data_IF_328926739180
#
_entry.id   IF_328926739180
#
_cell.length_a   1.000
_cell.length_b   1.000
_cell.length_c   1.000
_cell.angle_alpha   90.00
_cell.angle_beta   90.00
_cell.angle_gamma   90.00
#
_symmetry.space_group_name_H-M   'P 1'
#
loop_
_entity.id
_entity.type
_entity.pdbx_description
1 polymer ?
#
# COMPACT_ATOMS: atom_id res chain seq x y z
N UNK A 1 10.91 12.62 -11.96
CA UNK A 1 10.29 11.52 -10.75
C UNK A 1 11.29 10.42 -10.97
N UNK A 2 12.31 9.52 -10.23
CA UNK A 2 12.38 8.50 -10.39
C UNK A 2 11.73 7.43 -10.35
N UNK A 3 12.05 6.49 -11.08
CA UNK A 3 11.74 5.27 -11.78
C UNK A 3 12.12 4.07 -11.57
N UNK A 4 10.64 3.19 -11.01
CA UNK A 4 10.94 1.81 -10.51
C UNK A 4 10.95 0.93 -11.00
N UNK A 5 11.52 0.10 -11.83
CA UNK A 5 10.92 -1.13 -12.64
C UNK A 5 10.90 -2.56 -11.34
N UNK A 6 9.43 -2.89 -10.90
CA UNK A 6 9.35 -3.72 -10.25
C UNK A 6 8.53 -5.24 -10.76
N UNK A 7 9.17 -6.55 -10.35
CA UNK A 7 8.64 -7.74 -10.75
C UNK A 7 7.29 -7.76 -9.49
N UNK A 8 6.00 -7.96 -10.07
CA UNK A 8 5.25 -8.22 -9.49
C UNK A 8 4.95 -9.77 -8.71
N UNK A 9 4.97 -9.02 -6.94
CA UNK A 9 4.91 -10.38 -6.26
C UNK A 9 6.07 -9.81 -5.26
N UNK A 10 7.22 -9.23 -6.14
CA UNK A 10 8.49 -9.11 -5.29
C UNK A 10 9.23 -7.45 -4.81
N UNK A 11 7.69 -7.06 -5.06
CA UNK A 11 7.86 -5.36 -4.78
C UNK A 11 8.54 -5.73 -2.67
N UNK A 12 9.69 -5.08 -2.56
CA UNK A 12 10.17 -4.93 -1.23
C UNK A 12 10.20 -3.96 -0.40
N UNK A 13 10.12 -3.54 0.87
CA UNK A 13 9.83 -2.45 1.70
C UNK A 13 10.35 -1.43 1.34
N UNK A 14 11.50 -1.50 0.90
CA UNK A 14 12.66 -0.34 0.27
C UNK A 14 11.70 0.37 -1.09
N UNK A 15 11.02 -0.43 -1.97
CA UNK A 15 10.41 0.15 -3.20
C UNK A 15 9.31 0.70 -3.22
N UNK A 16 8.43 0.13 -1.94
CA UNK A 16 7.48 0.45 -1.36
C UNK A 16 7.48 2.34 -0.86
N UNK A 17 8.38 2.08 -0.40
CA UNK A 17 8.80 3.35 0.50
C UNK A 17 9.38 4.38 -0.62
N UNK A 18 10.35 4.40 -1.63
CA UNK A 18 10.30 5.09 -2.46
C UNK A 18 9.37 5.60 -3.36
N UNK A 19 8.06 4.99 -3.61
CA UNK A 19 7.06 5.05 -3.77
C UNK A 19 5.90 5.89 -2.81
N UNK A 20 6.23 5.99 -1.61
CA UNK A 20 5.23 6.67 -0.91
C UNK A 20 6.25 8.29 -0.84
N UNK A 21 7.78 8.02 -0.40
CA UNK A 21 8.47 9.38 0.25
C UNK A 21 8.88 10.06 -1.33
N UNK A 22 9.11 9.27 -1.95
CA UNK A 22 9.49 10.23 -3.12
C UNK A 22 8.60 10.30 -4.26
N UNK A 23 7.37 9.72 -4.10
CA UNK A 23 6.64 10.03 -5.25
C UNK A 23 7.21 8.97 -6.77
N UNK A 24 7.78 8.11 -6.49
CA UNK A 24 8.70 7.60 -7.73
C UNK A 24 7.23 6.90 -8.73
N UNK A 25 7.50 6.93 -9.72
CA UNK A 25 7.59 6.39 -10.76
C UNK A 25 7.22 5.00 -10.42
N UNK A 26 6.29 4.17 -11.43
CA UNK A 26 6.22 2.28 -11.68
C UNK A 26 6.16 1.89 -12.83
N UNK A 27 7.10 0.75 -13.27
CA UNK A 27 6.62 0.04 -14.42
C UNK A 27 6.80 -1.15 -14.05
N UNK A 28 6.20 -1.62 -14.62
CA UNK A 28 6.18 -3.71 -13.90
C UNK A 28 7.10 -4.06 -14.96
N UNK A 29 8.17 -5.18 -14.98
CA UNK A 29 8.97 -5.83 -14.87
C UNK A 29 8.17 -6.20 -16.44
N UNK A 30 8.81 -6.35 -17.65
CA UNK A 30 8.00 -6.49 -18.76
C UNK A 30 8.27 -8.44 -18.97
N UNK A 31 8.66 -9.35 -17.88
CA UNK A 31 8.61 -10.38 -17.92
C UNK A 31 7.15 -11.01 -17.34
N UNK A 32 6.57 -9.97 -16.70
CA UNK A 32 5.16 -10.84 -16.13
C UNK A 32 3.92 -10.11 -17.54
N UNK A 33 4.17 -9.41 -18.66
CA UNK A 33 3.62 -9.34 -19.67
C UNK A 33 2.63 -10.51 -20.29
N UNK A 34 3.66 -11.75 -20.43
CA UNK A 34 2.80 -12.91 -20.82
C UNK A 34 1.79 -13.78 -19.72
N UNK A 35 1.98 -13.28 -18.95
CA UNK A 35 1.15 -13.92 -17.91
C UNK A 35 -0.71 -12.78 -17.65
N UNK A 36 -0.29 -11.48 -18.41
CA UNK A 36 -1.29 -10.84 -18.12
C UNK A 36 -2.23 -10.68 -19.32
N UNK A 37 -1.44 -11.05 -20.20
CA UNK A 37 -1.75 -11.54 -21.82
C UNK A 37 -3.14 -12.43 -21.73
N UNK A 38 -2.37 -13.82 -21.11
CA UNK A 38 -2.87 -14.87 -21.15
C UNK A 38 -4.21 -14.79 -20.36
N UNK A 39 -4.11 -13.99 -19.05
CA UNK A 39 -5.60 -14.03 -18.47
C UNK A 39 -6.38 -13.23 -19.58
N UNK A 40 -6.12 -12.01 -19.32
CA UNK A 40 -6.68 -11.45 -20.72
C UNK A 40 -7.89 -12.13 -21.36
N UNK A 41 -6.85 -13.14 -22.38
CA UNK A 41 -7.33 -13.96 -23.45
C UNK A 41 -8.01 -15.04 -22.47
N UNK A 42 -8.16 -15.21 -21.44
CA UNK A 42 -9.07 -16.18 -20.60
C UNK A 42 -10.32 -15.48 -20.52
N UNK A 43 -10.42 -14.04 -20.10
CA UNK A 43 -11.59 -13.09 -19.71
C UNK A 43 -12.35 -12.88 -20.95
N UNK A 44 -11.37 -12.65 -22.01
CA UNK A 44 -12.45 -13.17 -23.38
C UNK A 44 -12.82 -13.74 -24.44
N UNK A 45 -12.32 -15.12 -23.65
CA UNK A 45 -12.97 -16.31 -24.06
C UNK A 45 -14.15 -16.54 -23.42
N UNK A 46 -14.32 -16.35 -21.86
CA UNK A 46 -15.15 -16.56 -20.90
C UNK A 46 -16.62 -15.25 -21.04
N UNK A 47 -16.38 -14.30 -21.50
CA UNK A 47 -17.09 -13.06 -22.37
C UNK A 47 -17.68 -13.41 -23.63
N UNK A 48 -16.96 -14.32 -24.05
CA UNK A 48 -18.01 -14.65 -25.51
C UNK A 48 -18.67 -16.37 -25.57
N UNK A 49 -18.44 -16.72 -24.40
CA UNK A 49 -19.19 -17.94 -24.17
C UNK A 49 -20.41 -18.34 -23.27
N UNK A 50 -20.70 -18.94 -23.46
CA UNK A 50 -22.23 -19.53 -22.94
C UNK A 50 -22.53 -19.61 -21.64
N UNK A 51 -21.44 -20.00 -20.94
CA UNK A 51 -21.45 -20.10 -19.62
C UNK A 51 -21.74 -18.98 -18.59
N UNK A 52 -22.09 -18.95 -17.74
CA UNK A 52 -22.28 -17.59 -16.66
C UNK A 52 -21.15 -17.48 -15.65
N UNK A 53 -20.41 -16.59 -15.90
CA UNK A 53 -18.81 -16.27 -15.08
C UNK A 53 -19.22 -15.23 -14.43
N UNK A 54 -19.09 -14.67 -12.97
CA UNK A 54 -19.48 -13.62 -12.46
C UNK A 54 -18.49 -12.60 -12.64
N UNK A 55 -19.27 -11.55 -12.81
CA UNK A 55 -18.33 -10.11 -12.95
C UNK A 55 -17.86 -9.97 -14.23
N UNK A 56 -18.12 -10.82 -15.40
CA UNK A 56 -17.30 -10.81 -16.74
C UNK A 56 -18.51 -10.76 -17.85
N UNK A 57 -19.44 -11.73 -17.52
CA UNK A 57 -21.04 -11.88 -18.72
C UNK A 57 -22.39 -11.66 -17.42
N UNK A 58 -22.35 -11.62 -16.47
CA UNK A 58 -23.26 -11.47 -15.41
C UNK A 58 -23.40 -9.61 -14.76
N UNK A 59 -24.64 -9.69 -14.42
CA UNK A 59 -24.10 -8.71 -13.34
C UNK A 59 -23.32 -8.66 -12.26
N UNK A 60 -23.11 -7.73 -10.96
CA UNK A 60 -22.47 -8.13 -10.04
C UNK A 60 -23.51 -7.67 -8.80
N UNK A 61 -23.35 -8.43 -7.63
CA UNK A 61 -23.67 -8.49 -6.27
C UNK A 61 -25.31 -9.20 -6.20
N UNK A 62 -25.85 -8.51 -5.78
CA UNK A 62 -27.31 -9.46 -6.12
C UNK A 62 -27.75 -9.67 -7.68
N UNK A 63 -27.20 -8.93 -8.61
CA UNK A 63 -27.53 -9.59 -9.87
C UNK A 63 -26.25 -10.13 -10.41
N UNK A 64 -25.51 -10.96 -10.06
CA UNK A 64 -25.03 -11.95 -10.41
C UNK A 64 -25.52 -13.10 -10.85
N UNK A 65 -26.87 -13.29 -10.87
CA UNK A 65 -27.47 -14.53 -11.56
C UNK A 65 -28.05 -13.45 -13.12
N UNK A 66 -27.74 -12.39 -13.26
CA UNK A 66 -28.39 -11.91 -14.94
C UNK A 66 -27.63 -11.98 -15.48
N UNK A 67 -27.38 -12.19 -16.79
CA UNK A 67 -26.71 -12.57 -17.72
C UNK A 67 -26.60 -11.10 -18.46
N UNK A 68 -25.84 -10.48 -19.09
CA UNK A 68 -25.57 -9.16 -19.37
C UNK A 68 -25.13 -9.80 -21.20
N UNK A 69 -25.65 -8.92 -22.05
CA UNK A 69 -25.64 -8.69 -23.71
C UNK A 69 -24.21 -8.16 -23.77
N UNK A 70 -23.52 -8.86 -25.00
CA UNK A 70 -21.99 -8.20 -24.76
C UNK A 70 -21.94 -6.85 -25.85
N UNK A 71 -23.37 -6.20 -25.83
CA UNK A 71 -23.23 -4.91 -26.78
C UNK A 71 -23.10 -3.91 -25.13
N UNK A 72 -23.83 -4.58 -24.15
CA UNK A 72 -24.25 -3.97 -22.88
C UNK A 72 -23.12 -3.38 -21.97
N UNK A 73 -22.43 -4.24 -22.44
CA UNK A 73 -20.91 -4.63 -21.61
C UNK A 73 -20.01 -3.29 -20.79
N UNK A 74 -19.61 -2.69 -22.10
CA UNK A 74 -19.13 -1.47 -21.67
C UNK A 74 -19.96 -0.15 -20.18
N UNK A 75 -20.65 -0.26 -21.07
CA UNK A 75 -21.91 0.54 -20.10
C UNK A 75 -21.90 -0.02 -18.63
N UNK A 76 -22.44 -0.94 -18.97
CA UNK A 76 -22.20 -1.86 -17.27
C UNK A 76 -20.63 -1.12 -16.54
N UNK A 77 -19.32 -1.72 -17.11
CA UNK A 77 -18.21 -1.60 -16.30
C UNK A 77 -18.32 0.11 -16.27
N UNK A 78 -18.74 0.88 -17.07
CA UNK A 78 -19.02 2.80 -16.78
C UNK A 78 -19.65 2.56 -15.99
N UNK A 79 -21.04 2.44 -15.64
CA UNK A 79 -21.81 2.91 -14.36
C UNK A 79 -21.40 2.22 -12.99
N UNK A 80 -21.07 0.48 -12.86
CA UNK A 80 -19.97 -0.01 -12.15
C UNK A 80 -19.20 1.27 -11.35
N UNK A 81 -18.40 1.88 -12.09
CA UNK A 81 -17.49 2.46 -11.61
C UNK A 81 -18.01 3.86 -11.17
N UNK A 82 -19.05 4.83 -11.67
CA UNK A 82 -19.46 6.12 -11.12
C UNK A 82 -20.46 5.75 -10.34
N UNK A 83 -21.28 4.41 -10.26
CA UNK A 83 -21.83 4.22 -9.03
C UNK A 83 -20.94 3.92 -7.80
N UNK A 84 -19.73 3.62 -8.00
CA UNK A 84 -19.34 3.45 -6.50
C UNK A 84 -18.07 4.62 -6.52
N UNK A 85 -18.30 6.11 -6.98
CA UNK A 85 -17.70 7.04 -6.64
C UNK A 85 -18.39 7.45 -5.37
N UNK A 86 -18.47 6.93 -4.57
CA UNK A 86 -18.89 7.21 -3.25
C UNK A 86 -18.38 7.99 -2.09
N UNK A 87 -17.33 7.66 -2.41
CA UNK A 87 -16.40 8.39 -1.38
C UNK A 87 -17.02 9.69 -0.97
N UNK A 88 -16.23 10.08 0.51
CA UNK A 88 -16.78 11.58 0.79
C UNK A 88 -15.03 11.82 1.67
N UNK A 89 -15.67 13.05 2.32
CA UNK A 89 -14.82 13.93 2.84
C UNK A 89 -13.60 14.54 2.46
N UNK A 90 -11.94 15.08 2.73
CA UNK A 90 -11.42 15.67 2.23
C UNK A 90 -10.07 14.45 1.53
N UNK A 91 -9.66 15.27 0.30
CA UNK A 91 -8.93 13.79 -0.69
C UNK A 91 -8.21 13.93 0.34
N UNK A 92 -7.46 12.56 -0.55
CA UNK A 92 -6.42 12.01 0.71
C UNK A 92 -5.26 12.81 0.00
N UNK A 93 -3.98 12.74 0.52
CA UNK A 93 -2.77 14.03 0.10
C UNK A 93 -2.23 12.72 -1.80
N UNK A 94 -1.68 13.52 -2.08
CA UNK A 94 -1.26 13.01 -3.70
C UNK A 94 -0.35 12.05 -3.53
N UNK A 95 0.61 12.06 -2.69
CA UNK A 95 1.55 10.85 -2.53
C UNK A 95 0.90 9.09 -1.92
N UNK A 96 -0.27 9.87 -1.16
CA UNK A 96 -1.14 8.36 -0.61
C UNK A 96 -2.46 7.40 -2.17
N UNK A 97 -2.40 8.45 -2.72
CA UNK A 97 -2.99 8.65 -4.25
C UNK A 97 -2.19 7.70 -4.96
N UNK A 98 -1.06 8.04 -5.20
CA UNK A 98 0.14 7.22 -5.94
C UNK A 98 0.37 6.41 -5.52
N UNK A 99 0.68 6.06 -4.29
CA UNK A 99 0.72 4.92 -3.25
C UNK A 99 -0.29 3.85 -3.54
N UNK A 100 -1.46 4.14 -3.74
CA UNK A 100 -2.75 3.38 -3.88
C UNK A 100 -2.43 3.20 -5.45
N UNK A 101 -2.10 4.08 -6.48
CA UNK A 101 -2.39 3.50 -7.93
C UNK A 101 -1.08 2.80 -8.05
N UNK A 102 0.08 2.79 -7.34
CA UNK A 102 1.29 1.67 -7.71
C UNK A 102 0.99 0.10 -6.83
N UNK A 103 0.22 0.29 -5.98
CA UNK A 103 -0.37 -0.95 -5.23
C UNK A 103 -0.90 -1.64 -6.30
N UNK A 104 -1.96 -1.53 -6.88
CA UNK A 104 -3.24 -1.79 -7.64
C UNK A 104 -2.36 -2.14 -8.92
N UNK A 105 -1.08 -1.71 -9.33
CA UNK A 105 -0.30 -1.98 -10.87
C UNK A 105 0.36 -2.88 -10.45
N UNK A 106 0.68 -3.31 -9.31
CA UNK A 106 1.33 -4.19 -8.72
C UNK A 106 0.63 -5.80 -8.88
N UNK A 107 -0.59 -5.17 -8.14
CA UNK A 107 -2.00 -6.37 -8.07
C UNK A 107 -2.01 -6.93 -9.36
N UNK A 108 -2.44 -6.00 -10.34
CA UNK A 108 -2.78 -6.28 -11.87
C UNK A 108 -1.74 -7.08 -12.79
N UNK A 109 -0.56 -6.98 -12.16
CA UNK A 109 0.35 -6.56 -12.54
C UNK A 109 0.66 -8.54 -12.42
N UNK A 110 0.30 -9.67 -11.01
CA UNK A 110 0.43 -10.71 -11.39
C UNK A 110 -0.42 -11.52 -12.01
N UNK A 111 -0.88 -11.00 -13.01
CA UNK A 111 -1.56 -11.91 -14.21
C UNK A 111 -2.68 -12.56 -13.72
N UNK A 112 -3.38 -12.70 -12.67
CA UNK A 112 -4.66 -13.00 -12.08
C UNK A 112 -5.69 -12.39 -12.41
N UNK A 113 -5.90 -11.14 -13.00
CA UNK A 113 -6.87 -10.19 -12.66
C UNK A 113 -7.71 -10.26 -14.47
N UNK A 114 -7.24 -10.63 -15.04
CA UNK A 114 -7.35 -10.31 -16.70
C UNK A 114 -8.00 -9.35 -17.15
N UNK A 115 -7.18 -8.32 -16.65
CA UNK A 115 -7.00 -7.09 -17.77
C UNK A 115 -6.41 -6.62 -18.74
N UNK A 116 -6.67 -6.20 -19.57
CA UNK A 116 -5.97 -5.87 -20.91
C UNK A 116 -4.55 -4.85 -20.93
N UNK A 117 -3.33 -5.01 -21.41
CA UNK A 117 -2.00 -4.34 -21.10
C UNK A 117 -2.30 -3.04 -21.16
N UNK A 118 -3.58 -2.10 -22.33
CA UNK A 118 -3.33 -1.22 -22.57
C UNK A 118 -3.70 -0.57 -21.06
N UNK A 119 -4.93 -1.47 -20.14
CA UNK A 119 -4.86 -0.94 -18.81
C UNK A 119 -3.97 -0.65 -17.89
N UNK A 120 -3.00 -1.60 -18.14
CA UNK A 120 -1.31 -1.69 -17.28
C UNK A 120 -0.81 -0.35 -17.89
N UNK A 121 -0.90 0.09 -19.35
CA UNK A 121 0.09 0.89 -19.69
C UNK A 121 -0.21 2.49 -19.29
N UNK A 122 -1.77 2.27 -18.93
CA UNK A 122 -2.38 3.95 -18.88
C UNK A 122 -1.61 4.33 -17.75
N UNK A 123 -1.96 3.16 -16.53
CA UNK A 123 -1.69 3.59 -14.80
C UNK A 123 0.02 3.52 -15.08
N UNK A 124 0.84 3.16 -15.12
CA UNK A 124 2.35 3.07 -15.59
C UNK A 124 2.46 4.91 -16.10
N UNK A 125 1.74 4.93 -17.39
CA UNK A 125 1.83 6.65 -17.94
C UNK A 125 1.31 7.33 -16.48
N UNK A 126 -0.01 7.19 -16.20
CA UNK A 126 -0.84 7.83 -15.50
C UNK A 126 0.26 8.14 -13.88
N UNK A 127 1.28 6.91 -13.44
CA UNK A 127 2.30 7.48 -12.04
C UNK A 127 3.60 7.89 -12.91
N UNK A 128 4.44 7.30 -14.04
CA UNK A 128 5.21 8.67 -14.81
C UNK A 128 4.81 9.92 -14.93
N UNK A 129 3.73 10.37 -15.18
CA UNK A 129 3.94 11.78 -15.47
C UNK A 129 2.90 12.84 -15.02
N UNK A 130 2.51 11.85 -13.72
CA UNK A 130 1.87 12.68 -12.63
C UNK A 130 0.61 12.91 -12.48
N UNK A 131 -0.13 11.81 -13.69
CA UNK A 131 -1.77 12.52 -12.90
C UNK A 131 -2.57 11.84 -11.89
N UNK A 132 -2.98 12.23 -11.42
CA UNK A 132 -3.00 11.68 -10.24
C UNK A 132 -4.69 11.89 -9.23
N UNK A 133 -5.46 10.84 -9.38
CA UNK A 133 -7.07 10.87 -8.94
C UNK A 133 -7.33 11.39 -7.60
N UNK A 134 -8.24 12.77 -7.81
CA UNK A 134 -8.81 13.23 -6.44
C UNK A 134 -9.39 11.98 -5.80
N UNK A 135 -9.44 11.58 -4.75
CA UNK A 135 -10.05 10.45 -4.16
C UNK A 135 -10.18 11.34 -2.44
N UNK A 136 -11.32 11.06 -2.49
CA UNK A 136 -12.31 11.00 -0.68
C UNK A 136 -11.38 10.38 0.39
N UNK A 137 -11.34 10.57 1.29
CA UNK A 137 -10.59 10.15 2.62
C UNK A 137 -11.72 8.85 3.04
N UNK A 138 -12.87 9.11 2.95
CA UNK A 138 -13.83 8.04 3.57
C UNK A 138 -14.58 7.74 2.46
N UNK A 139 -14.88 6.03 2.52
CA UNK A 139 -16.41 5.41 2.25
C UNK A 139 -15.50 4.04 1.89
N UNK A 140 -14.61 3.52 1.96
CA UNK A 140 -13.88 1.87 1.97
C UNK A 140 -14.17 1.43 3.30
N UNK A 141 -14.97 -0.13 3.52
CA UNK A 141 -14.64 -0.96 5.03
C UNK A 141 -13.96 -1.68 4.71
N UNK A 142 -13.17 -2.24 4.06
CA UNK A 142 -11.76 -3.07 3.99
C UNK A 142 -12.60 -4.27 3.70
N UNK A 143 -13.74 -4.44 3.70
CA UNK A 143 -14.95 -5.81 3.69
C UNK A 143 -15.01 -6.67 2.62
N UNK A 144 -15.18 -5.71 1.47
CA UNK A 144 -15.83 -5.94 0.42
C UNK A 144 -14.19 -5.56 -1.12
N UNK A 145 -13.55 -5.26 -0.27
CA UNK A 145 -12.49 -4.70 -0.82
C UNK A 145 -12.37 -3.29 -1.01
N UNK A 146 -11.93 -2.22 -1.23
CA UNK A 146 -11.70 -0.75 -1.54
C UNK A 146 -12.74 -0.44 -2.37
N UNK A 147 -13.76 -0.36 -2.64
CA UNK A 147 -14.50 -0.02 -3.84
C UNK A 147 -14.76 1.18 -4.13
N UNK A 148 -14.65 1.98 -3.12
CA UNK A 148 -15.25 3.14 -3.05
C UNK A 148 -13.89 4.53 -3.62
N UNK A 149 -12.67 4.04 -2.88
CA UNK A 149 -11.50 5.08 -3.35
C UNK A 149 -11.06 4.50 -4.60
N UNK A 150 -10.91 3.04 -4.75
CA UNK A 150 -10.18 2.84 -6.08
C UNK A 150 -11.63 3.07 -7.24
N UNK A 151 -13.01 3.20 -7.22
CA UNK A 151 -13.40 3.88 -8.50
C UNK A 151 -13.43 5.22 -8.62
N UNK A 152 -13.19 6.13 -7.66
CA UNK A 152 -11.93 7.76 -8.13
C UNK A 152 -11.49 7.11 -9.03
N UNK A 153 -10.42 6.70 -8.51
CA UNK A 153 -9.17 6.18 -9.18
C UNK A 153 -9.98 5.49 -10.96
N UNK A 154 -10.52 4.76 -11.08
CA UNK A 154 -10.87 4.59 -12.37
C UNK A 154 -11.74 5.06 -13.00
N UNK A 155 -12.27 6.15 -12.55
CA UNK A 155 -12.60 7.40 -12.75
C UNK A 155 -12.26 8.01 -14.00
N UNK A 156 -11.08 8.38 -13.16
CA UNK A 156 -10.42 9.42 -13.92
C UNK A 156 -9.43 8.58 -15.48
N UNK A 157 -9.72 7.03 -14.48
CA UNK A 157 -8.81 6.75 -16.08
C UNK A 157 -9.43 6.50 -17.55
N UNK A 158 -11.14 6.59 -16.97
CA UNK A 158 -11.89 6.31 -17.73
C UNK A 158 -12.24 7.95 -18.82
N UNK A 159 -11.48 9.00 -17.91
CA UNK A 159 -12.05 10.55 -18.40
C UNK A 159 -13.02 10.68 -17.14
N UNK A 160 -13.57 10.37 -16.59
CA UNK A 160 -14.35 10.81 -15.57
C UNK A 160 -13.83 11.32 -14.37
N UNK A 161 -14.34 11.68 -13.21
CA UNK A 161 -14.20 12.72 -11.91
C UNK A 161 -12.71 13.53 -12.15
N UNK A 162 -12.15 13.70 -11.53
CA UNK A 162 -11.41 15.00 -10.73
C UNK A 162 -9.62 14.34 -10.48
N UNK A 163 -9.05 15.31 -11.35
CA UNK A 163 -7.20 15.23 -10.97
C UNK A 163 -6.43 15.64 -10.82
N UNK A 164 -5.83 15.65 -9.87
CA UNK A 164 -4.15 16.89 -10.18
C UNK A 164 -3.64 16.22 -11.45
N UNK A 165 -3.00 17.27 -11.50
CA UNK A 165 -1.73 17.45 -12.87
C UNK A 165 -1.10 18.39 -12.94
N UNK A 166 0.44 19.01 -12.56
CA UNK A 166 1.12 20.04 -12.61
C UNK A 166 0.60 20.85 -11.26
N UNK A 167 -0.03 20.36 -10.03
CA UNK A 167 -0.04 20.94 -8.70
C UNK A 167 -1.85 21.44 -9.04
N UNK A 168 -2.77 21.50 -10.11
CA UNK A 168 -3.92 21.80 -10.75
C UNK A 168 -4.93 20.82 -10.74
N UNK A 169 -5.93 21.02 -10.13
CA UNK A 169 -7.39 19.94 -9.81
C UNK A 169 -7.95 20.44 -11.30
N UNK A 170 -8.18 19.75 -11.98
CA UNK A 170 -8.85 19.41 -13.30
C UNK A 170 -9.93 18.52 -13.52
N UNK A 171 -10.72 18.21 -14.37
CA UNK A 171 -11.59 17.35 -14.37
C UNK A 171 -10.50 16.03 -15.88
N UNK A 172 -10.86 14.78 -15.25
CA UNK A 172 -10.13 13.56 -15.45
C UNK A 172 -9.45 13.92 -16.98
N UNK A 173 -10.43 13.91 -17.75
CA UNK A 173 -10.46 13.72 -19.46
C UNK A 173 -9.30 15.50 -19.91
N UNK A 174 -9.50 16.03 -18.65
CA UNK A 174 -8.55 17.25 -18.89
C UNK A 174 -7.39 16.83 -18.96
N UNK A 175 -7.09 16.68 -17.29
CA UNK A 175 -5.68 15.94 -16.70
C UNK A 175 -5.19 15.10 -18.08
N UNK A 176 -5.85 14.19 -18.27
CA UNK A 176 -5.20 12.89 -19.24
C UNK A 176 -4.68 13.43 -20.48
N UNK A 177 -5.43 14.81 -21.17
CA UNK A 177 -5.20 14.71 -22.27
C UNK A 177 -4.05 16.29 -22.22
N UNK A 178 -4.22 16.73 -20.99
CA UNK A 178 -2.74 17.59 -20.71
C UNK A 178 -1.52 16.85 -20.52
N UNK A 179 -1.41 15.52 -20.11
CA UNK A 179 -0.68 14.48 -20.10
C UNK A 179 -0.31 13.95 -21.20
N UNK A 180 -1.21 13.97 -22.34
CA UNK A 180 -0.94 13.65 -23.03
C UNK A 180 -1.06 12.09 -23.82
N UNK A 181 -2.29 11.85 -22.81
CA UNK A 181 -2.70 10.26 -22.84
C UNK A 181 -4.29 10.38 -22.98
N UNK A 182 -4.60 9.37 -23.19
CA UNK A 182 -6.01 8.46 -23.44
C UNK A 182 -6.70 8.10 -23.10
N UNK A 183 -8.18 8.34 -22.46
CA UNK A 183 -9.29 8.07 -21.53
C UNK A 183 -9.69 6.05 -22.01
N UNK A 184 -9.18 5.57 -21.11
CA UNK A 184 -10.01 4.10 -21.40
C UNK A 184 -11.01 3.63 -21.64
N UNK A 185 -11.47 2.76 -22.83
CA UNK A 185 -12.64 2.32 -22.20
C UNK A 185 -12.89 0.92 -21.46
N UNK A 186 -13.13 0.58 -21.04
CA UNK A 186 -13.30 -0.55 -19.64
C UNK A 186 -14.27 -1.74 -20.99
N UNK A 187 -13.16 -3.05 -21.19
CA UNK A 187 -14.13 -4.41 -21.18
C UNK A 187 -14.58 -5.28 -20.06
N UNK A 188 -14.82 -6.66 -20.13
CA UNK A 188 -15.32 -7.30 -19.52
C UNK A 188 -14.79 -7.62 -18.30
N UNK A 189 -14.87 -7.25 -17.02
CA UNK A 189 -14.40 -7.85 -15.73
C UNK A 189 -13.60 -6.34 -14.92
N UNK A 190 -12.77 -5.49 -16.57
CA UNK A 190 -11.88 -4.58 -16.02
C UNK A 190 -12.27 -3.42 -14.80
N UNK A 191 -13.97 -3.16 -14.66
CA UNK A 191 -14.20 -2.38 -13.82
C UNK A 191 -14.21 -3.17 -12.26
N UNK A 192 -14.44 -4.09 -11.77
CA UNK A 192 -14.00 -5.09 -11.03
C UNK A 192 -12.68 -4.99 -10.93
N UNK A 193 -11.68 -5.57 -11.62
CA UNK A 193 -10.43 -5.60 -11.32
C UNK A 193 -9.51 -4.11 -10.85
N UNK A 194 -10.33 -3.33 -11.70
CA UNK A 194 -9.84 -1.98 -10.96
C UNK A 194 -10.38 -1.62 -9.86
N UNK A 195 -11.78 -1.91 -9.28
CA UNK A 195 -12.39 -1.55 -7.69
C UNK A 195 -12.25 -2.58 -6.78
N UNK A 196 -12.14 -3.72 -7.05
CA UNK A 196 -12.13 -5.13 -6.11
C UNK A 196 -10.03 -4.96 -5.91
N UNK A 197 -10.25 -4.84 -4.46
CA UNK A 197 -8.88 -5.47 -3.46
C UNK A 197 -8.78 -4.36 -2.62
N UNK A 198 -7.47 -4.25 -2.23
CA UNK A 198 -7.02 -3.76 -0.36
C UNK A 198 -6.03 -2.67 -0.85
N UNK A 199 -6.06 -2.34 -1.69
CA UNK A 199 -4.98 -1.26 -2.18
C UNK A 199 -4.86 0.25 -1.48
N UNK A 200 -6.15 1.03 -0.82
CA UNK A 200 -6.39 2.09 -0.09
C UNK A 200 -5.93 1.20 1.26
N UNK A 201 -6.46 0.58 1.55
CA UNK A 201 -6.35 0.32 3.16
C UNK A 201 -5.01 -0.19 3.14
N UNK A 202 -4.52 -0.80 2.57
CA UNK A 202 -2.89 -1.32 2.30
C UNK A 202 -1.94 0.24 2.35
N UNK A 203 -2.28 1.05 1.41
CA UNK A 203 -1.57 2.45 1.24
C UNK A 203 -1.35 2.87 2.75
N UNK A 204 -2.61 3.33 3.45
CA UNK A 204 -2.47 3.60 4.71
C UNK A 204 -1.92 3.13 5.60
N UNK A 205 -2.26 1.81 5.68
CA UNK A 205 -1.39 1.07 6.60
C UNK A 205 -0.06 1.22 6.23
N UNK A 206 0.82 1.17 4.89
CA UNK A 206 2.39 1.09 4.81
C UNK A 206 2.56 2.65 5.58
N UNK A 207 1.59 3.48 4.73
CA UNK A 207 2.03 5.12 5.49
C UNK A 207 2.26 5.24 6.81
N UNK A 208 1.20 4.39 7.36
CA UNK A 208 1.55 4.39 9.20
C UNK A 208 2.61 3.47 9.15
N UNK A 209 3.50 2.63 9.12
CA UNK A 209 4.10 1.52 9.53
C UNK A 209 5.61 2.56 9.19
N UNK A 210 5.81 3.29 7.79
CA UNK A 210 6.73 3.90 7.81
C UNK A 210 7.07 4.93 8.34
N UNK A 211 6.21 6.17 8.81
CA UNK A 211 5.81 7.25 9.51
C UNK A 211 6.10 6.32 11.01
N UNK A 212 5.68 5.68 11.55
CA UNK A 212 6.04 5.00 12.86
C UNK A 212 6.84 4.58 13.03
N UNK A 213 7.72 3.65 11.93
CA UNK A 213 9.30 3.38 11.85
C UNK A 213 10.10 4.19 12.00
N UNK A 214 9.95 5.57 11.06
CA UNK A 214 10.82 7.37 11.30
C UNK A 214 10.16 7.60 12.82
N UNK A 215 9.28 7.50 13.49
CA UNK A 215 9.01 7.94 14.83
C UNK A 215 9.83 7.15 15.74
N UNK A 216 10.03 5.81 15.56
CA UNK A 216 10.53 5.17 16.41
C UNK A 216 12.19 5.10 16.44
N UNK A 217 13.16 5.39 15.34
CA UNK A 217 14.45 5.92 15.04
C UNK A 217 14.61 7.29 15.84
N UNK A 218 13.46 8.47 15.71
CA UNK A 218 13.81 10.01 16.15
C UNK A 218 13.64 9.46 17.94
N UNK A 219 12.85 8.36 18.29
CA UNK A 219 12.77 7.82 19.73
C UNK A 219 13.40 7.53 20.10
N UNK A 220 14.57 6.78 19.93
CA UNK A 220 16.17 6.62 20.16
C UNK A 220 16.60 7.78 20.10
N UNK A 221 16.95 8.64 18.67
CA UNK A 221 17.78 9.97 19.54
C UNK A 221 17.29 10.78 20.76
N UNK A 222 16.18 10.91 20.61
CA UNK A 222 15.28 11.85 21.63
C UNK A 222 15.87 11.29 23.20
N UNK A 223 15.54 9.91 23.24
CA UNK A 223 16.15 9.04 24.46
C UNK A 223 17.84 8.95 24.77
N UNK A 224 18.39 9.26 23.39
CA UNK A 224 19.81 9.30 23.90
C UNK A 224 19.73 10.43 24.60
N UNK A 225 19.05 11.86 23.80
CA UNK A 225 19.95 13.33 23.71
C UNK A 225 19.22 13.32 25.58
N UNK A 226 18.10 12.73 25.83
CA UNK A 226 17.31 13.30 27.43
C UNK A 226 18.15 12.37 28.19
N UNK A 227 18.84 11.15 27.68
CA UNK A 227 19.66 10.14 28.74
C UNK A 227 20.80 11.74 29.04
N UNK A 228 21.51 11.77 28.33
CA UNK A 228 22.57 12.55 28.25
C UNK A 228 22.56 13.84 28.99
N UNK A 229 21.29 14.46 28.75
CA UNK A 229 20.82 16.05 29.03
C UNK A 229 20.74 15.86 31.04
N UNK A 230 20.20 14.60 31.26
CA UNK A 230 19.90 14.69 32.98
C UNK A 230 20.99 13.98 33.28
N UNK A 231 22.34 13.96 32.96
CA UNK A 231 23.63 12.85 33.35
C UNK A 231 22.94 11.67 33.63
N UNK A 232 22.89 11.08 32.87
CA UNK A 232 21.98 9.53 33.25
C UNK A 232 23.09 8.43 33.20
N UNK A 233 22.57 7.64 33.39
CA UNK A 233 23.35 6.54 33.18
C UNK A 233 23.59 5.84 31.91
N UNK A 234 24.68 4.90 31.53
CA UNK A 234 24.86 4.67 30.27
C UNK A 234 24.67 2.99 30.39
N UNK A 235 24.76 2.63 31.83
CA UNK A 235 25.41 1.32 32.20
C UNK A 235 24.23 0.64 31.47
N UNK A 236 22.46 0.75 31.84
CA UNK A 236 21.44 0.45 31.28
C UNK A 236 21.83 -0.24 29.85
N UNK A 237 22.30 0.35 28.70
CA UNK A 237 23.05 -0.17 27.41
C UNK A 237 24.14 -1.21 27.46
N UNK A 238 24.65 -1.62 28.25
CA UNK A 238 25.46 -2.64 28.10
C UNK A 238 25.22 -4.08 27.52
N UNK A 239 25.63 -4.51 26.42
CA UNK A 239 25.28 -4.87 25.66
C UNK A 239 24.47 -6.38 26.09
N UNK A 240 25.71 -6.66 27.17
CA UNK A 240 24.79 -8.26 27.75
C UNK A 240 23.88 -8.15 28.29
N UNK A 241 23.18 -7.20 28.85
CA UNK A 241 21.87 -6.85 29.29
C UNK A 241 20.46 -7.33 28.34
N UNK A 242 20.85 -7.17 27.01
CA UNK A 242 20.44 -6.90 25.96
C UNK A 242 20.33 -8.23 25.61
N UNK A 243 21.60 -8.96 25.42
CA UNK A 243 21.66 -10.03 24.80
C UNK A 243 21.18 -11.21 25.87
N UNK A 244 21.49 -11.08 27.16
CA UNK A 244 20.43 -11.85 27.94
C UNK A 244 18.95 -12.07 28.31
N UNK A 245 18.31 -11.38 27.28
CA UNK A 245 16.99 -11.06 27.18
C UNK A 245 16.52 -11.40 25.65
N UNK A 246 17.53 -11.16 24.94
CA UNK A 246 17.23 -11.57 23.43
C UNK A 246 15.85 -11.14 22.68
N UNK A 247 15.38 -10.25 22.68
CA UNK A 247 14.55 -9.47 22.09
C UNK A 247 15.36 -8.72 20.94
N UNK A 248 15.15 -9.04 19.59
CA UNK A 248 16.00 -8.34 18.62
C UNK A 248 15.75 -6.92 18.77
N UNK A 249 14.37 -5.96 19.04
CA UNK A 249 14.77 -4.86 18.53
C UNK A 249 14.89 -4.02 19.87
N UNK A 250 15.12 -5.21 21.39
CA UNK A 250 16.10 -4.28 22.26
C UNK A 250 17.01 -3.94 22.32
N UNK A 251 17.40 -5.26 21.70
CA UNK A 251 19.06 -5.11 21.43
C UNK A 251 19.64 -3.88 20.16
N UNK A 252 18.95 -4.07 19.11
CA UNK A 252 19.27 -3.09 18.47
C UNK A 252 19.09 -1.35 18.96
N UNK A 253 18.04 -1.01 19.47
CA UNK A 253 17.60 0.19 20.19
C UNK A 253 18.66 0.10 21.55
N UNK A 254 19.64 -0.41 22.32
CA UNK A 254 19.95 -0.31 23.01
C UNK A 254 21.49 0.30 22.44
N UNK A 255 21.68 -0.79 21.28
CA UNK A 255 23.24 -0.55 20.07
C UNK A 255 23.08 0.88 19.66
N UNK A 256 21.69 1.03 19.17
CA UNK A 256 22.05 2.30 18.57
C UNK A 256 22.16 3.62 19.72
N UNK A 257 21.54 3.92 20.58
CA UNK A 257 21.38 4.50 21.99
C UNK A 257 22.97 4.73 22.11
N UNK A 258 23.63 3.44 22.97
CA UNK A 258 25.04 3.32 22.74
C UNK A 258 26.02 4.04 21.77
N UNK A 259 25.58 3.89 20.53
CA UNK A 259 26.53 4.42 19.33
C UNK A 259 26.29 6.02 19.53
N UNK A 260 24.83 6.87 20.55
CA UNK A 260 24.77 8.30 20.11
C UNK A 260 25.34 8.82 21.30
N UNK A 261 25.44 7.83 22.54
CA UNK A 261 26.10 9.26 23.67
C UNK A 261 27.38 8.52 23.96
N UNK A 262 27.90 7.79 22.69
CA UNK A 262 29.59 7.38 22.65
C UNK A 262 30.23 9.09 22.84
N UNK A 263 31.85 8.96 23.75
CA UNK A 263 32.23 10.11 23.94
C UNK A 263 31.42 11.35 24.16
N UNK A 264 30.27 11.40 24.74
CA UNK A 264 29.95 12.34 25.84
C UNK A 264 30.44 13.18 26.65
N UNK A 265 30.87 14.25 27.11
CA UNK A 265 31.41 14.93 27.97
C UNK A 265 30.29 14.93 28.82
N UNK A 266 29.23 15.58 28.62
CA UNK A 266 28.52 15.15 29.96
C UNK A 266 28.56 13.51 30.43
N UNK A 267 28.01 13.07 29.91
CA UNK A 267 28.57 11.69 30.60
C UNK A 267 29.23 11.99 31.29
N UNK A 268 30.97 11.59 31.51
CA UNK A 268 31.82 12.11 31.46
C UNK A 268 32.18 12.39 33.20
N UNK A 269 31.15 13.83 33.26
CA UNK A 269 31.07 14.94 33.27
C UNK A 269 31.13 14.25 35.34
N UNK A 270 30.34 13.48 35.20
CA UNK A 270 29.41 13.18 36.66
C UNK A 270 30.06 11.46 37.00
N UNK A 271 30.87 10.80 36.37
CA UNK A 271 30.69 9.26 36.54
C UNK A 271 31.34 9.24 37.64
N UNK A 272 32.28 9.92 38.14
CA UNK A 272 32.57 9.91 39.54
C UNK A 272 31.67 10.53 40.85
N UNK A 273 32.01 10.09 41.79
CA UNK A 273 30.88 10.48 43.05
C UNK A 273 28.94 10.86 42.33
N UNK A 274 28.58 10.18 41.42
CA UNK A 274 27.31 9.79 41.44
C UNK A 274 26.34 9.62 42.57
N UNK A 275 25.59 10.54 43.46
CA UNK A 275 25.08 9.71 44.75
C UNK A 275 23.87 9.18 43.66
N UNK A 276 23.10 9.00 42.80
CA UNK A 276 21.93 8.36 41.84
C UNK A 276 22.12 6.79 41.56
N UNK A 277 21.70 5.85 42.42
CA UNK A 277 22.14 4.81 42.30
C UNK A 277 20.97 3.92 40.93
N UNK A 278 20.57 4.51 40.70
CA UNK A 278 19.37 3.75 39.49
C UNK A 278 18.40 5.61 38.71
N UNK A 279 18.68 5.24 36.95
CA UNK A 279 17.16 5.96 36.71
C UNK A 279 16.19 5.28 36.99
N UNK A 280 15.11 6.68 36.74
CA UNK A 280 13.75 6.26 36.26
C UNK A 280 13.72 5.48 35.12
N UNK A 281 12.65 5.07 34.87
CA UNK A 281 12.16 3.82 34.65
C UNK A 281 12.23 4.22 32.65
N UNK A 282 11.83 5.59 32.85
CA UNK A 282 11.31 6.34 31.87
C UNK A 282 12.66 6.54 31.07
N UNK A 283 13.93 6.55 31.43
CA UNK A 283 15.30 6.58 31.10
C UNK A 283 15.82 5.64 30.97
N UNK A 284 15.83 4.29 31.83
CA UNK A 284 16.55 2.97 32.01
C UNK A 284 15.68 1.56 31.24
N UNK A 285 14.35 2.29 30.73
CA UNK A 285 13.81 1.02 30.17
C UNK A 285 13.63 1.67 28.54
N UNK A 286 14.34 2.40 28.13
CA UNK A 286 13.84 2.58 26.27
C UNK A 286 14.17 1.88 26.08
N UNK A 287 15.24 1.25 25.78
CA UNK A 287 15.52 -0.12 24.69
C UNK A 287 14.60 -1.14 24.91
N UNK A 288 14.03 -1.21 26.02
CA UNK A 288 13.28 -2.31 26.02
C UNK A 288 11.64 -1.79 25.51
N UNK A 289 11.31 -0.26 25.91
CA UNK A 289 9.89 0.16 25.12
C UNK A 289 9.96 0.18 23.75
N UNK A 290 11.07 1.36 23.15
CA UNK A 290 11.16 1.50 21.92
C UNK A 290 11.20 -0.24 21.06
N UNK A 291 12.64 -0.78 21.65
CA UNK A 291 12.90 -2.27 21.12
C UNK A 291 11.44 -2.93 20.89
N UNK A 292 10.34 -2.99 21.55
CA UNK A 292 9.09 -3.96 21.41
C UNK A 292 8.58 -3.37 20.30
N UNK A 293 8.57 -1.94 20.44
CA UNK A 293 7.88 -1.64 19.41
C UNK A 293 8.27 -1.68 18.13
N UNK A 294 9.73 -1.27 18.19
CA UNK A 294 10.23 -1.72 16.69
C UNK A 294 9.72 -3.71 16.17
N UNK A 295 9.77 -4.26 17.10
CA UNK A 295 9.42 -5.60 16.84
C UNK A 295 8.34 -5.72 16.51
N UNK A 296 7.09 -5.25 17.23
CA UNK A 296 5.84 -4.76 16.50
C UNK A 296 5.38 -4.38 15.10
N UNK A 297 6.10 -3.17 15.29
CA UNK A 297 6.55 -2.85 13.60
C UNK A 297 6.79 -3.66 12.28
N UNK A 298 8.09 -4.31 12.75
CA UNK A 298 8.37 -5.41 11.82
C UNK A 298 7.44 -6.64 11.45
N UNK A 299 6.67 -7.28 12.58
CA UNK A 299 5.37 -8.09 12.51
C UNK A 299 4.50 -7.49 11.46
N UNK A 300 3.76 -6.71 11.52
CA UNK A 300 3.39 -5.51 10.72
C UNK A 300 3.76 -4.94 9.11
N UNK A 301 4.65 -4.86 9.12
CA UNK A 301 5.59 -4.75 7.35
C UNK A 301 5.66 -6.20 6.90
N UNK A 302 5.83 -7.35 7.79
CA UNK A 302 5.96 -8.47 7.38
C UNK A 302 4.86 -8.70 6.55
N UNK A 303 3.67 -8.72 7.36
CA UNK A 303 2.02 -8.34 6.49
C UNK A 303 1.98 -7.71 5.54
N UNK A 304 2.14 -6.30 5.51
CA UNK A 304 2.02 -5.92 4.68
C UNK A 304 2.49 -5.66 3.15
N UNK A 305 3.88 -6.03 3.62
CA UNK A 305 4.47 -6.59 2.51
C UNK A 305 3.79 -7.84 1.10
N UNK A 306 3.35 -8.82 2.44
CA UNK A 306 2.88 -9.96 1.45
C UNK A 306 1.40 -9.44 1.10
N UNK A 307 0.87 -7.90 1.57
CA UNK A 307 -0.40 -7.68 1.12
C UNK A 307 0.19 -6.98 -0.23
N UNK A 308 0.95 -5.91 -0.27
CA UNK A 308 1.50 -4.84 -1.41
C UNK A 308 1.71 -5.90 -2.30
N UNK A 309 1.77 -7.64 -2.42
CA UNK A 309 2.94 -8.17 -3.39
C UNK A 309 1.31 -9.46 -3.66
N UNK A 310 -0.19 -8.88 -3.18
CA UNK A 310 -1.33 -9.48 -3.41
C UNK A 310 -1.87 -9.52 -4.16
N UNK A 311 -2.33 -10.43 -5.26
CA UNK A 311 -3.95 -10.50 -6.17
C UNK A 311 -5.24 -10.30 -4.95
N UNK A 312 -6.05 -9.07 -5.27
CA UNK A 312 -6.85 -9.12 -4.19
C UNK A 312 -7.84 -8.47 -4.90
N UNK A 313 -8.33 -8.34 -6.32
CA UNK A 313 -9.58 -8.63 -7.03
C UNK A 313 -10.22 -9.76 -7.04
N UNK A 314 -11.33 -9.67 -7.68
CA UNK A 314 -12.26 -10.71 -7.79
C UNK A 314 -13.22 -10.93 -9.04
N UNK A 315 -13.43 -11.91 -9.55
CA UNK A 315 -12.85 -13.17 -9.63
C UNK A 315 -11.50 -13.38 -9.99
N UNK A 316 -10.40 -14.39 -9.65
CA UNK A 316 -9.42 -14.64 -10.42
C UNK A 316 -8.90 -15.74 -11.68
N UNK A 317 -8.16 -15.38 -12.26
CA UNK A 317 -7.77 -15.91 -13.21
C UNK A 317 -6.63 -17.32 -12.96
N UNK A 318 -6.89 -18.41 -12.58
CA UNK A 318 -6.06 -19.32 -12.30
C UNK A 318 -5.27 -19.81 -13.00
N UNK A 319 -4.19 -19.87 -13.46
CA UNK A 319 -3.66 -20.17 -14.62
C UNK A 319 -3.25 -21.65 -14.82
N UNK A 320 -2.48 -22.41 -13.44
CA UNK A 320 -2.21 -23.78 -13.39
C UNK A 320 -3.35 -24.84 -13.34
N UNK A 321 -4.43 -23.95 -12.82
CA UNK A 321 -5.97 -24.92 -12.81
C UNK A 321 -6.75 -24.43 -13.83
N UNK A 322 -6.63 -23.75 -14.57
CA UNK A 322 -7.50 -23.50 -15.76
C UNK A 322 -8.99 -23.15 -15.39
N UNK A 323 -9.25 -22.15 -14.34
CA UNK A 323 -10.32 -21.57 -13.67
C UNK A 323 -10.49 -20.46 -13.55
N UNK A 324 -11.52 -19.89 -13.71
CA UNK A 324 -11.90 -18.68 -13.04
C UNK A 324 -12.89 -18.94 -12.10
N UNK A 325 -12.33 -18.43 -10.98
CA UNK A 325 -12.90 -18.76 -9.69
C UNK A 325 -13.25 -17.41 -9.02
N UNK A 326 -14.19 -17.41 -8.14
CA UNK A 326 -14.86 -15.93 -7.37
C UNK A 326 -14.42 -16.55 -6.08
N UNK A 327 -13.21 -16.06 -5.34
CA UNK A 327 -13.02 -16.18 -4.01
C UNK A 327 -13.19 -14.73 -3.20
N UNK A 328 -12.10 -14.27 -1.95
CA UNK A 328 -12.40 -13.10 -1.07
C UNK A 328 -11.27 -12.69 -0.62
N UNK A 329 -10.18 -12.78 -1.26
CA UNK A 329 -8.66 -11.59 -1.15
C UNK A 329 -9.09 -10.28 -1.48
N UNK A 330 -10.24 -9.65 -1.51
CA UNK A 330 -10.82 -8.49 -1.45
C UNK A 330 -10.75 -7.97 0.63
N UNK A 331 -11.10 -8.94 1.04
CA UNK A 331 -11.50 -8.79 2.40
C UNK A 331 -9.89 -8.51 3.05
N UNK A 332 -9.68 -7.07 3.37
CA UNK A 332 -8.60 -6.61 3.83
C UNK A 332 -8.27 -7.22 5.51
N UNK A 333 -8.64 -8.11 6.15
CA UNK A 333 -8.84 -8.26 7.93
C UNK A 333 -6.94 -8.31 8.12
N UNK A 334 -6.19 -8.84 7.42
CA UNK A 334 -4.65 -8.92 7.68
C UNK A 334 -4.36 -6.91 7.71
N UNK A 335 -5.01 -6.68 7.11
CA UNK A 335 -4.39 -5.15 6.94
C UNK A 335 -4.99 -4.50 8.21
N UNK A 336 -6.13 -4.68 8.61
CA UNK A 336 -6.75 -4.31 9.49
C UNK A 336 -5.65 -4.42 10.89
N UNK A 337 -5.58 -5.76 11.18
CA UNK A 337 -4.55 -6.44 12.12
C UNK A 337 -3.55 -5.52 12.22
N UNK A 338 -2.47 -5.35 11.02
CA UNK A 338 -1.30 -4.75 10.88
C UNK A 338 -1.55 -3.23 11.36
N UNK A 339 -2.61 -2.80 10.94
CA UNK A 339 -2.66 -1.19 11.38
C UNK A 339 -2.91 -1.32 12.79
N UNK A 340 -3.58 -2.26 13.53
CA UNK A 340 -3.72 -1.75 14.80
C UNK A 340 -2.59 -2.04 15.41
N UNK A 341 -2.00 -2.99 15.07
CA UNK A 341 -0.23 -3.41 15.63
C UNK A 341 0.75 -2.32 15.71
N UNK A 342 0.49 -1.31 14.29
CA UNK A 342 1.08 -0.12 14.62
C UNK A 342 0.80 0.90 15.38
N UNK A 343 -0.94 0.90 16.00
CA UNK A 343 -0.71 1.73 16.45
C UNK A 343 -0.52 1.95 17.74
N UNK A 344 -0.46 -0.12 18.12
CA UNK A 344 0.07 -0.74 19.50
C UNK A 344 1.68 0.02 19.82
N UNK A 345 2.15 0.19 18.53
CA UNK A 345 3.43 0.28 18.75
C UNK A 345 4.02 1.65 18.95
#
# INVERSE_FOLDING_TARGET
MTELVVMPGAARLDDLAALYWESAGLRLDPACRPDIEEAARRIARAAAGNEAVYGVNTGFGKLASVKIAPKDTATLQRNLILSHCCGVGEPVPVRMARLMMALKLLSLGRGASGVRGELIDLLEEMLARGVTPVIPAQGSVGASGDLAPLAHMAAVMMGAGEAEYEGRVMPGAEALAAAGLVPVELGAKEGLALINGTQFSTAFALAGLFEAWRAAQNALLISAMSTDAIMGSTAPLQPEIHSLRGHRGQIEAAEAMSRVLDGSVIRESHREDDARVQDPYCIRCQPQVTGAAMDVLRQAAQTLVTEANAATDNPLVLRDADLIVSGGNFHAEPVGFAADMIALA
#
